data_IF_460770300912
#
_entry.id   IF_460770300912
#
_cell.length_a   1.000
_cell.length_b   1.000
_cell.length_c   1.000
_cell.angle_alpha   90.00
_cell.angle_beta   90.00
_cell.angle_gamma   90.00
#
_symmetry.space_group_name_H-M   'P 1'
#
loop_
_entity.id
_entity.type
_entity.pdbx_description
1 polymer ?
#
# COMPACT_ATOMS: atom_id res chain seq x y z
N UNK A 1 -24.43 -4.70 20.28
CA UNK A 1 -22.92 -4.64 20.03
C UNK A 1 -22.95 -2.67 19.94
N UNK A 2 -21.65 -2.96 20.98
CA UNK A 2 -21.68 -1.09 21.02
C UNK A 2 -21.89 -0.42 19.35
N UNK A 3 -22.59 0.08 19.64
CA UNK A 3 -22.58 1.18 18.31
C UNK A 3 -21.42 2.21 18.21
N UNK A 4 -20.85 2.47 17.16
CA UNK A 4 -19.58 2.67 16.10
C UNK A 4 -20.17 4.21 16.59
N UNK A 5 -18.48 4.93 17.11
CA UNK A 5 -18.71 6.28 17.45
C UNK A 5 -17.51 6.89 17.05
N UNK A 6 -17.83 7.72 16.14
CA UNK A 6 -16.60 8.32 15.59
C UNK A 6 -16.14 9.58 16.48
N UNK A 7 -14.81 9.49 17.13
CA UNK A 7 -13.65 9.68 17.58
C UNK A 7 -13.13 11.53 17.42
N UNK A 8 -12.98 11.89 18.37
CA UNK A 8 -12.48 13.56 18.34
C UNK A 8 -10.94 13.28 18.69
N UNK A 9 -10.16 14.42 19.06
CA UNK A 9 -8.46 14.42 18.69
C UNK A 9 -8.33 14.07 20.31
N UNK A 10 -9.28 14.65 21.38
CA UNK A 10 -9.59 14.93 22.74
C UNK A 10 -10.10 14.01 23.13
N UNK A 11 -10.26 13.60 24.31
CA UNK A 11 -11.56 12.75 24.58
C UNK A 11 -12.65 14.22 25.30
N UNK A 12 -12.15 15.20 25.86
CA UNK A 12 -13.10 16.24 26.72
C UNK A 12 -13.46 17.58 25.57
N UNK A 13 -13.22 17.00 24.05
CA UNK A 13 -13.34 17.75 22.97
C UNK A 13 -15.20 17.17 22.79
N UNK A 14 -15.78 18.46 22.49
CA UNK A 14 -17.03 18.48 22.11
C UNK A 14 -17.54 19.39 20.61
N UNK A 15 -16.76 19.50 19.74
CA UNK A 15 -16.90 20.61 18.73
C UNK A 15 -17.95 19.96 17.64
N UNK A 16 -18.10 20.35 16.79
CA UNK A 16 -19.43 20.15 15.67
C UNK A 16 -18.41 19.36 14.96
N UNK A 17 -19.68 18.49 14.43
CA UNK A 17 -18.87 17.61 12.74
C UNK A 17 -19.57 18.96 11.78
N UNK A 18 -18.39 18.78 11.27
CA UNK A 18 -18.79 19.47 9.60
C UNK A 18 -18.88 18.49 8.79
N UNK A 19 -20.00 18.45 7.56
CA UNK A 19 -20.69 17.40 6.84
C UNK A 19 -19.91 18.56 5.54
N UNK A 20 -19.87 17.29 4.38
CA UNK A 20 -19.83 17.74 3.20
C UNK A 20 -20.75 18.12 2.28
N UNK A 21 -20.78 18.83 1.26
CA UNK A 21 -22.48 18.56 0.42
C UNK A 21 -22.11 17.41 -0.08
N UNK A 22 -23.15 16.87 0.10
CA UNK A 22 -23.72 15.39 -0.05
C UNK A 22 -24.22 15.30 -1.48
N UNK A 23 -24.84 16.58 -1.81
CA UNK A 23 -25.06 16.35 -3.02
C UNK A 23 -24.02 16.43 -4.28
N UNK A 24 -23.24 17.19 -3.93
CA UNK A 24 -22.63 17.57 -4.89
C UNK A 24 -21.31 16.42 -4.67
N UNK A 25 -21.20 15.77 -3.55
CA UNK A 25 -20.40 14.27 -3.92
C UNK A 25 -21.38 13.34 -4.69
N UNK A 26 -22.18 13.03 -4.22
CA UNK A 26 -23.46 12.04 -5.04
C UNK A 26 -23.51 12.52 -6.90
N UNK A 27 -23.56 13.82 -6.80
CA UNK A 27 -23.24 13.99 -8.54
C UNK A 27 -22.16 13.80 -8.74
N UNK A 28 -21.10 14.23 -8.84
CA UNK A 28 -19.66 13.82 -8.92
C UNK A 28 -19.54 11.64 -9.32
N UNK A 29 -19.70 11.49 -8.12
CA UNK A 29 -19.46 10.04 -8.47
C UNK A 29 -20.55 9.50 -9.61
N UNK A 30 -22.02 9.97 -9.79
CA UNK A 30 -23.11 9.42 -10.57
C UNK A 30 -22.27 10.14 -12.36
N UNK A 31 -21.47 10.89 -12.36
CA UNK A 31 -20.72 11.09 -13.29
C UNK A 31 -19.74 10.52 -13.67
N UNK A 32 -19.27 9.60 -12.63
CA UNK A 32 -18.54 8.77 -12.59
C UNK A 32 -16.98 9.35 -12.46
N UNK A 33 -17.03 10.22 -11.69
CA UNK A 33 -16.21 11.32 -11.07
C UNK A 33 -15.43 10.98 -9.57
N UNK A 34 -14.29 11.40 -9.27
CA UNK A 34 -14.13 10.57 -8.02
C UNK A 34 -13.93 12.26 -6.94
N UNK A 35 -14.98 12.47 -6.41
CA UNK A 35 -14.79 13.85 -5.61
C UNK A 35 -13.75 13.74 -4.33
N UNK A 36 -13.03 15.45 -4.07
CA UNK A 36 -11.94 15.85 -3.31
C UNK A 36 -12.58 16.77 -2.21
N UNK A 37 -11.85 16.69 -1.28
CA UNK A 37 -12.53 17.86 -0.11
C UNK A 37 -11.50 18.16 0.24
N UNK A 38 -11.24 19.58 0.83
CA UNK A 38 -10.85 20.72 1.44
C UNK A 38 -11.33 21.19 2.32
N UNK A 39 -10.72 21.39 3.34
CA UNK A 39 -11.21 22.39 4.62
C UNK A 39 -11.03 23.39 4.53
N UNK A 40 -11.94 24.76 4.42
CA UNK A 40 -12.05 25.73 4.24
C UNK A 40 -12.51 26.31 5.49
N UNK A 41 -11.33 27.58 5.85
CA UNK A 41 -12.16 28.83 6.54
C UNK A 41 -12.93 29.56 5.59
N UNK A 42 -14.54 30.35 5.82
CA UNK A 42 -15.26 31.30 4.95
C UNK A 42 -14.97 32.38 6.23
N UNK A 43 -15.69 33.70 5.16
CA UNK A 43 -15.10 34.81 5.40
C UNK A 43 -16.09 35.23 6.73
N UNK A 44 -17.06 34.42 7.00
CA UNK A 44 -17.71 34.41 8.58
C UNK A 44 -16.50 34.23 9.41
N UNK A 45 -16.06 33.13 9.53
CA UNK A 45 -14.70 32.42 10.32
C UNK A 45 -15.33 30.91 10.89
N UNK A 46 -16.07 30.55 9.74
CA UNK A 46 -16.84 29.02 9.90
C UNK A 46 -16.15 28.60 9.41
N UNK A 47 -15.87 26.96 9.33
CA UNK A 47 -15.05 26.06 9.10
C UNK A 47 -15.89 24.92 7.71
N UNK A 48 -15.80 24.74 6.71
CA UNK A 48 -16.45 23.87 6.01
C UNK A 48 -15.99 23.35 5.12
N UNK A 49 -16.78 22.09 4.42
CA UNK A 49 -15.91 21.72 3.93
C UNK A 49 -16.13 21.70 2.37
N UNK A 50 -15.41 22.33 1.23
CA UNK A 50 -15.36 22.39 0.11
C UNK A 50 -15.31 21.26 -1.21
N UNK A 51 -15.89 20.85 -1.74
CA UNK A 51 -16.03 19.41 -2.71
C UNK A 51 -15.71 20.36 -4.31
N UNK A 52 -14.56 19.16 -4.58
CA UNK A 52 -14.10 19.83 -6.15
C UNK A 52 -14.17 18.07 -7.06
N UNK A 53 -14.39 17.74 -8.33
CA UNK A 53 -14.03 16.55 -9.16
C UNK A 53 -12.69 16.72 -9.11
N UNK A 54 -12.04 15.31 -9.00
CA UNK A 54 -10.59 15.25 -9.06
C UNK A 54 -10.36 15.49 -10.83
N UNK A 55 -9.46 16.18 -11.52
CA UNK A 55 -8.91 16.37 -13.08
C UNK A 55 -7.67 15.83 -13.05
N UNK A 56 -7.15 15.83 -14.28
CA UNK A 56 -5.99 15.33 -14.59
C UNK A 56 -4.43 16.33 -14.18
N UNK A 57 -4.78 17.56 -13.78
CA UNK A 57 -4.57 18.63 -13.14
C UNK A 57 -4.40 19.00 -11.79
N UNK A 58 -5.66 18.14 -10.61
CA UNK A 58 -5.40 18.11 -9.08
C UNK A 58 -4.78 17.12 -8.43
N UNK A 59 -4.05 17.86 -7.95
CA UNK A 59 -2.50 16.95 -6.79
C UNK A 59 -3.75 16.91 -5.50
N UNK A 60 -3.60 15.51 -5.03
CA UNK A 60 -4.31 15.54 -3.69
C UNK A 60 -3.64 14.42 -3.37
N UNK A 61 -4.05 14.08 -1.55
CA UNK A 61 -3.34 13.48 -0.73
C UNK A 61 -4.45 12.57 -0.02
N UNK A 62 -4.39 11.37 -0.21
CA UNK A 62 -5.39 10.33 0.08
C UNK A 62 -5.11 10.15 1.61
N UNK A 63 -6.11 9.89 2.33
CA UNK A 63 -5.84 8.86 3.95
C UNK A 63 -6.15 7.52 4.16
N UNK A 64 -5.13 6.68 4.25
CA UNK A 64 -5.36 5.75 4.45
C UNK A 64 -5.68 5.77 6.10
N UNK A 65 -6.72 4.93 6.18
CA UNK A 65 -7.01 4.43 7.96
C UNK A 65 -7.63 3.23 8.35
N UNK A 66 -7.96 3.06 10.18
CA UNK A 66 -8.00 2.06 10.25
C UNK A 66 -9.90 2.37 11.05
N UNK A 67 -10.46 1.95 10.68
CA UNK A 67 -11.89 2.43 11.24
C UNK A 67 -12.25 2.24 12.36
N UNK A 68 -11.33 1.15 12.99
CA UNK A 68 -11.55 1.08 14.64
C UNK A 68 -10.77 2.26 15.51
N UNK A 69 -10.49 3.11 14.64
CA UNK A 69 -9.25 4.20 15.53
C UNK A 69 -10.39 5.38 15.42
N UNK A 70 -11.39 5.85 14.91
CA UNK A 70 -12.41 6.33 15.06
C UNK A 70 -12.54 7.37 14.21
N UNK A 71 -12.11 7.52 12.60
CA UNK A 71 -12.01 8.31 11.58
C UNK A 71 -13.25 7.94 10.69
N UNK A 72 -13.81 6.54 11.37
CA UNK A 72 -15.18 6.31 10.03
C UNK A 72 -16.59 7.11 10.86
N UNK A 73 -16.99 7.20 10.07
CA UNK A 73 -18.94 7.78 10.54
C UNK A 73 -19.92 7.27 9.18
N UNK A 74 -20.81 5.98 10.09
CA UNK A 74 -21.57 5.27 9.47
C UNK A 74 -23.49 5.59 9.16
N UNK A 75 -22.94 7.39 10.06
CA UNK A 75 -23.93 7.72 9.88
C UNK A 75 -24.64 9.06 9.14
N UNK A 76 -23.29 9.67 8.58
CA UNK A 76 -23.36 11.43 7.53
C UNK A 76 -21.90 11.34 7.19
N UNK A 77 -21.94 11.72 5.87
CA UNK A 77 -20.77 12.22 5.21
C UNK A 77 -19.65 13.67 6.07
N UNK A 78 -19.30 12.82 7.37
CA UNK A 78 -19.23 14.05 8.16
C UNK A 78 -17.99 13.58 9.41
N UNK A 79 -17.41 14.71 9.47
CA UNK A 79 -16.09 14.43 10.84
C UNK A 79 -15.74 15.43 11.83
N UNK A 80 -15.64 15.15 13.28
CA UNK A 80 -15.60 16.50 13.85
C UNK A 80 -14.67 17.43 13.33
N UNK A 81 -14.69 18.88 13.75
CA UNK A 81 -13.38 19.46 13.47
C UNK A 81 -12.47 19.89 13.27
N UNK A 82 -12.27 19.10 14.93
CA UNK A 82 -10.58 18.59 15.39
C UNK A 82 -10.18 17.90 14.67
N UNK A 83 -10.73 16.52 14.36
CA UNK A 83 -10.05 15.88 13.29
C UNK A 83 -9.85 16.63 12.10
N UNK A 84 -10.87 17.39 10.76
CA UNK A 84 -10.33 18.25 9.99
C UNK A 84 -9.44 19.06 9.97
N UNK A 85 -9.47 19.92 11.34
CA UNK A 85 -8.28 20.26 11.62
C UNK A 85 -6.62 19.44 11.76
N UNK A 86 -7.02 18.82 12.43
CA UNK A 86 -5.85 17.41 12.55
C UNK A 86 -4.86 16.81 10.98
N UNK A 87 -6.00 16.61 10.28
CA UNK A 87 -5.56 15.76 9.31
C UNK A 87 -5.33 17.08 7.93
N UNK A 88 -5.79 18.37 8.46
CA UNK A 88 -5.07 19.48 7.29
C UNK A 88 -3.59 19.86 8.04
N UNK A 89 -3.54 19.90 9.07
CA UNK A 89 -2.27 20.30 9.68
C UNK A 89 -1.15 19.13 9.12
N UNK A 90 -2.16 17.79 9.13
CA UNK A 90 -0.60 16.72 8.87
C UNK A 90 -0.16 16.82 6.95
N UNK A 91 -1.53 16.89 6.43
CA UNK A 91 -1.36 16.92 5.23
C UNK A 91 -0.46 18.44 4.31
N UNK A 92 -0.70 19.59 5.49
CA UNK A 92 0.56 20.78 5.22
C UNK A 92 1.56 21.17 5.89
N UNK A 93 2.32 19.70 7.03
CA UNK A 93 2.98 19.34 7.36
C UNK A 93 4.12 18.01 6.55
N UNK A 94 3.19 17.51 5.58
CA UNK A 94 3.70 16.25 4.58
C UNK A 94 5.38 16.42 4.05
N UNK A 95 6.60 16.02 4.37
CA UNK A 95 7.28 15.82 3.92
C UNK A 95 7.07 16.23 2.26
N UNK A 96 7.82 16.93 1.73
CA UNK A 96 8.05 17.02 0.45
C UNK A 96 8.98 15.81 0.00
N UNK A 97 8.70 14.48 -0.67
CA UNK A 97 9.51 13.81 -1.36
C UNK A 97 10.89 14.54 -1.63
N UNK A 98 12.15 14.27 -0.72
CA UNK A 98 13.38 14.65 -1.25
C UNK A 98 13.57 13.51 -2.53
N UNK A 99 14.82 13.79 -3.52
CA UNK A 99 14.99 13.53 -4.67
C UNK A 99 15.30 11.64 -4.14
N UNK A 100 14.28 10.93 -3.75
CA UNK A 100 14.53 9.60 -3.41
C UNK A 100 14.56 8.58 -4.72
N UNK A 101 15.51 8.25 -4.97
CA UNK A 101 16.17 7.63 -6.53
C UNK A 101 15.39 6.29 -6.67
N UNK A 102 13.94 5.78 -5.91
CA UNK A 102 13.66 4.50 -5.95
C UNK A 102 12.30 5.05 -7.22
N UNK A 103 10.92 5.72 -7.32
CA UNK A 103 10.53 5.87 -8.17
C UNK A 103 9.55 6.62 -9.39
N UNK A 104 10.55 6.10 -10.40
CA UNK A 104 9.94 6.92 -11.65
C UNK A 104 10.78 7.44 -12.96
N UNK A 105 11.36 5.89 -13.39
CA UNK A 105 12.49 5.74 -13.93
C UNK A 105 12.71 5.70 -15.50
N UNK A 106 13.45 6.83 -16.47
CA UNK A 106 14.27 6.40 -17.76
C UNK A 106 15.22 5.40 -17.22
N UNK A 107 15.60 4.29 -18.35
CA UNK A 107 16.64 3.90 -18.37
C UNK A 107 18.02 4.28 -18.67
N UNK A 108 19.16 4.65 -17.99
CA UNK A 108 20.79 5.20 -18.49
C UNK A 108 21.54 4.47 -17.79
N UNK A 109 21.54 2.66 -17.79
CA UNK A 109 22.46 2.60 -17.72
C UNK A 109 23.03 2.10 -16.37
N UNK A 110 23.19 3.16 -15.48
CA UNK A 110 23.51 2.65 -13.77
C UNK A 110 23.05 3.43 -13.19
N UNK A 111 22.72 4.75 -13.07
CA UNK A 111 21.80 5.61 -12.26
C UNK A 111 20.38 5.96 -12.77
N UNK A 112 19.71 6.06 -11.67
CA UNK A 112 17.64 5.82 -11.86
C UNK A 112 17.43 7.36 -11.27
N UNK A 113 17.21 8.22 -12.70
CA UNK A 113 16.34 9.50 -12.36
C UNK A 113 15.11 9.65 -12.44
N UNK A 114 14.28 10.49 -11.78
CA UNK A 114 12.44 10.48 -11.84
C UNK A 114 12.51 11.68 -12.16
N UNK A 115 12.27 12.07 -13.62
CA UNK A 115 12.51 12.80 -13.71
C UNK A 115 10.55 13.81 -13.75
N UNK A 116 9.88 12.87 -13.67
CA UNK A 116 8.47 13.32 -13.52
C UNK A 116 8.24 14.05 -12.07
N UNK A 117 8.78 13.78 -10.95
CA UNK A 117 9.06 14.57 -9.91
C UNK A 117 9.77 15.80 -9.54
N UNK A 118 10.92 15.45 -10.40
CA UNK A 118 11.70 16.84 -10.39
C UNK A 118 10.68 18.21 -10.44
N UNK A 119 9.75 18.33 -10.96
CA UNK A 119 9.31 19.24 -11.75
C UNK A 119 7.81 19.66 -10.85
N UNK A 120 7.14 18.80 -10.03
CA UNK A 120 5.83 19.10 -9.49
C UNK A 120 5.43 19.50 -8.24
N UNK A 121 5.38 20.53 -8.23
CA UNK A 121 4.72 20.87 -6.93
C UNK A 121 3.54 20.00 -5.91
N UNK A 122 4.02 19.52 -5.31
CA UNK A 122 2.93 18.54 -4.29
C UNK A 122 2.47 19.07 -3.36
N UNK A 123 2.69 19.92 -3.20
CA UNK A 123 1.45 21.03 -2.71
C UNK A 123 -0.21 21.15 -3.09
N UNK A 124 -0.71 20.85 -2.57
CA UNK A 124 -2.45 20.47 -2.35
C UNK A 124 -2.96 20.50 -1.00
N UNK A 125 -4.37 21.19 -1.37
CA UNK A 125 -5.28 21.38 -0.02
C UNK A 125 -6.23 20.28 -0.07
N UNK A 126 -6.15 19.58 -1.32
CA UNK A 126 -7.26 18.61 -1.73
C UNK A 126 -6.49 17.25 -1.29
N UNK A 127 -7.55 16.46 0.05
CA UNK A 127 -7.57 15.45 -0.04
C UNK A 127 -8.93 13.96 -0.22
N UNK A 128 -8.68 13.19 -0.28
CA UNK A 128 -9.59 11.82 -0.31
C UNK A 128 -9.59 11.03 1.00
N UNK A 129 -10.97 11.21 1.19
CA UNK A 129 -10.93 10.05 2.58
C UNK A 129 -12.38 9.61 2.69
N UNK A 130 -12.48 8.24 2.51
CA UNK A 130 -13.51 6.91 2.58
C UNK A 130 -14.40 7.57 3.35
N UNK A 131 -14.59 8.20 4.78
CA UNK A 131 -15.74 8.62 5.70
C UNK A 131 -16.31 9.52 4.46
N UNK A 132 -15.74 10.97 3.76
CA UNK A 132 -16.07 12.16 3.44
C UNK A 132 -16.59 11.56 1.96
N UNK A 133 -16.02 10.67 1.02
CA UNK A 133 -16.23 11.08 -0.08
C UNK A 133 -17.04 9.72 -0.85
N UNK A 134 -17.59 8.58 0.48
CA UNK A 134 -18.59 7.32 -0.39
C UNK A 134 -19.90 7.73 0.54
N UNK A 135 -20.41 7.87 -0.06
CA UNK A 135 -22.37 8.27 0.45
C UNK A 135 -22.39 7.11 1.56
N UNK A 136 -23.33 7.73 1.92
CA UNK A 136 -23.75 6.58 4.06
C UNK A 136 -25.12 6.30 3.60
N UNK A 137 -25.91 5.48 4.06
CA UNK A 137 -27.03 5.05 3.65
C UNK A 137 -27.62 3.84 2.64
N UNK A 138 -28.22 3.13 2.50
CA UNK A 138 -29.28 2.45 1.94
C UNK A 138 -29.36 2.85 0.12
N UNK A 139 -29.97 3.65 0.25
CA UNK A 139 -30.83 4.52 -0.94
C UNK A 139 -29.50 5.28 -1.98
N UNK A 140 -28.56 4.97 -1.12
CA UNK A 140 -26.89 5.38 -2.53
C UNK A 140 -26.18 4.04 -2.45
N UNK A 141 -27.19 2.77 -2.38
CA UNK A 141 -25.94 1.55 -2.63
C UNK A 141 -25.13 1.89 -3.89
N UNK A 142 -25.77 2.13 -5.16
CA UNK A 142 -25.45 2.23 -6.61
C UNK A 142 -24.33 2.78 -6.48
N UNK A 143 -24.27 4.37 -5.65
CA UNK A 143 -23.31 4.80 -6.05
C UNK A 143 -21.92 4.84 -5.04
N UNK A 144 -22.56 3.86 -3.75
CA UNK A 144 -21.30 3.29 -2.78
C UNK A 144 -20.55 2.48 -3.60
N UNK A 145 -21.48 1.37 -4.67
CA UNK A 145 -20.15 0.77 -5.20
C UNK A 145 -19.67 1.39 -5.95
N UNK A 146 -20.43 2.38 -6.81
CA UNK A 146 -19.54 3.13 -8.10
C UNK A 146 -18.47 3.56 -7.16
N UNK A 147 -18.58 4.53 -6.21
CA UNK A 147 -16.96 4.53 -5.56
C UNK A 147 -16.12 3.47 -5.26
N UNK A 148 -16.89 2.66 -4.58
CA UNK A 148 -15.74 1.42 -3.78
C UNK A 148 -14.95 0.74 -5.14
N UNK A 149 -15.54 0.83 -6.44
CA UNK A 149 -14.84 0.29 -7.21
C UNK A 149 -13.49 1.26 -7.88
N UNK A 150 -13.68 2.29 -7.55
CA UNK A 150 -12.67 3.74 -7.94
C UNK A 150 -11.57 3.24 -7.07
N UNK A 151 -11.70 3.07 -5.99
CA UNK A 151 -10.74 3.18 -4.54
C UNK A 151 -9.18 2.67 -4.95
N UNK A 152 -9.21 1.42 -5.66
CA UNK A 152 -8.32 1.19 -6.53
C UNK A 152 -7.15 2.56 -7.46
N UNK A 153 -8.31 3.27 -8.01
CA UNK A 153 -7.76 4.45 -9.03
C UNK A 153 -7.25 5.83 -8.15
N UNK A 154 -8.01 6.01 -7.22
CA UNK A 154 -7.83 7.09 -6.19
C UNK A 154 -6.41 6.62 -5.29
N UNK A 155 -6.06 5.55 -4.83
CA UNK A 155 -5.09 5.11 -4.01
C UNK A 155 -3.84 5.04 -4.97
N UNK A 156 -4.06 4.61 -6.44
CA UNK A 156 -2.75 5.03 -7.10
C UNK A 156 -2.48 6.34 -7.56
N UNK A 157 -3.41 7.11 -8.21
CA UNK A 157 -3.37 8.75 -8.52
C UNK A 157 -3.20 9.31 -7.97
N UNK A 158 -3.26 9.25 -6.34
CA UNK A 158 -2.59 9.79 -5.28
C UNK A 158 -1.41 10.40 -5.15
N UNK A 159 -0.89 11.81 -4.81
CA UNK A 159 0.40 12.50 -5.39
C UNK A 159 1.10 11.66 -3.64
N UNK A 160 0.27 11.31 -2.65
CA UNK A 160 1.00 10.88 -1.19
C UNK A 160 -0.67 10.30 -0.74
N UNK A 161 -0.28 8.66 -0.18
CA UNK A 161 -1.30 8.05 0.32
C UNK A 161 -0.47 8.02 1.85
N UNK A 162 -0.97 8.93 2.93
CA UNK A 162 -0.88 8.90 4.53
C UNK A 162 -1.54 8.16 5.17
N UNK A 163 -0.69 7.09 5.98
CA UNK A 163 -1.15 6.15 6.34
C UNK A 163 -1.50 6.64 8.08
N UNK A 164 -2.31 6.71 8.48
CA UNK A 164 -2.75 6.96 9.96
C UNK A 164 -3.15 5.49 10.80
N UNK A 165 -2.70 5.02 11.45
CA UNK A 165 -2.53 4.10 12.63
C UNK A 165 -2.32 4.81 13.88
N UNK A 166 -3.27 4.54 14.86
CA UNK A 166 -3.25 5.14 16.45
C UNK A 166 -2.21 4.99 16.99
N UNK A 167 -1.18 3.51 16.56
CA UNK A 167 0.34 2.99 17.32
C UNK A 167 1.11 3.86 16.76
N UNK A 168 1.15 4.73 15.77
CA UNK A 168 2.45 5.20 15.30
C UNK A 168 1.74 6.45 15.03
N UNK A 169 0.82 7.39 15.22
CA UNK A 169 0.55 8.89 15.12
C UNK A 169 1.14 9.64 16.40
N UNK A 170 1.44 8.83 17.47
CA UNK A 170 1.78 9.31 19.22
C UNK A 170 3.18 9.47 19.12
N UNK A 171 3.59 8.83 18.03
CA UNK A 171 5.39 8.42 18.38
C UNK A 171 6.29 10.04 17.52
N UNK A 172 7.27 10.36 18.52
CA UNK A 172 8.06 11.21 17.77
C UNK A 172 9.06 10.36 17.12
N UNK A 173 9.43 11.11 16.27
CA UNK A 173 10.82 10.03 15.47
C UNK A 173 11.95 10.56 16.04
N UNK A 174 12.97 10.23 16.44
CA UNK A 174 14.35 10.85 16.45
C UNK A 174 15.29 10.60 15.48
N UNK A 175 16.44 10.91 15.63
CA UNK A 175 17.37 10.99 14.45
C UNK A 175 17.29 9.69 14.19
N UNK A 176 18.23 9.16 12.89
CA UNK A 176 18.49 8.28 11.96
C UNK A 176 19.24 7.63 12.94
N UNK A 177 19.05 5.95 13.35
CA UNK A 177 19.76 5.29 14.52
C UNK A 177 19.29 4.30 14.89
N UNK A 178 19.85 3.72 16.79
CA UNK A 178 19.11 2.99 17.63
C UNK A 178 17.75 2.08 17.13
N UNK A 179 17.10 3.14 16.61
CA UNK A 179 15.18 2.99 16.69
C UNK A 179 15.14 2.55 15.39
N UNK A 180 15.78 2.47 14.69
CA UNK A 180 15.09 1.99 13.18
C UNK A 180 14.45 0.65 13.35
N UNK A 181 14.96 -0.63 14.38
CA UNK A 181 14.50 -1.99 14.25
C UNK A 181 13.09 -1.64 15.02
N UNK A 182 12.86 -0.56 15.78
CA UNK A 182 11.81 -0.52 16.48
C UNK A 182 10.81 0.65 15.82
N UNK A 183 10.52 1.23 14.60
CA UNK A 183 10.47 2.06 14.08
C UNK A 183 9.72 0.93 12.81
N UNK A 184 10.73 -0.10 12.31
CA UNK A 184 10.24 -0.82 11.47
C UNK A 184 9.56 -1.94 11.94
N UNK A 185 9.75 -2.49 13.04
CA UNK A 185 9.06 -3.32 13.91
C UNK A 185 7.58 -3.05 14.19
N UNK A 186 7.63 -1.89 14.62
CA UNK A 186 5.98 -1.64 14.81
C UNK A 186 5.35 -1.01 13.59
N UNK A 187 5.98 -0.71 12.35
CA UNK A 187 5.14 -0.36 11.29
C UNK A 187 5.00 -1.85 10.76
N UNK A 188 5.50 -2.61 10.50
CA UNK A 188 4.92 -4.46 10.17
C UNK A 188 4.02 -4.33 11.45
N UNK A 189 3.73 -4.24 12.57
CA UNK A 189 2.96 -4.82 13.47
C UNK A 189 1.75 -3.98 13.31
N UNK A 190 1.66 -2.79 12.90
CA UNK A 190 0.98 -2.01 13.21
C UNK A 190 -1.12 -2.35 12.65
N UNK A 191 -2.14 -2.35 13.37
CA UNK A 191 -3.06 -2.54 12.98
C UNK A 191 -3.43 -2.31 11.48
N UNK A 192 -2.71 -1.39 11.08
CA UNK A 192 -3.18 -1.18 9.51
C UNK A 192 -2.40 -2.40 8.48
N UNK A 193 -1.34 -2.83 9.01
CA UNK A 193 -1.09 -3.41 8.06
C UNK A 193 -2.15 -5.00 8.30
N UNK A 194 -2.25 -5.12 9.50
CA UNK A 194 -3.45 -6.33 9.53
C UNK A 194 -4.87 -6.47 9.04
N UNK A 195 -4.69 -5.44 7.97
CA UNK A 195 -6.38 -5.38 7.69
C UNK A 195 -6.13 -5.84 5.74
N UNK A 196 -7.34 -6.57 5.61
CA UNK A 196 -7.36 -6.49 3.83
C UNK A 196 -7.15 -5.39 2.75
N UNK A 197 -8.36 -4.58 2.79
CA UNK A 197 -8.55 -3.03 2.47
C UNK A 197 -6.91 -2.32 2.30
N UNK A 198 -6.78 -2.12 3.31
CA UNK A 198 -5.55 -1.47 3.60
C UNK A 198 -4.02 -2.08 2.85
N UNK A 199 -4.22 -3.56 2.77
CA UNK A 199 -3.14 -4.11 1.74
C UNK A 199 -3.63 -3.25 0.38
N UNK A 200 -4.74 -3.23 0.23
CA UNK A 200 -4.61 -2.65 -1.43
C UNK A 200 -4.54 -1.09 -1.71
N UNK A 201 -4.92 -0.53 -0.51
CA UNK A 201 -4.48 0.90 -0.37
C UNK A 201 -2.78 1.53 -0.29
N UNK A 202 -2.25 0.72 0.44
CA UNK A 202 -0.75 0.27 0.33
C UNK A 202 -0.08 0.23 -1.10
N UNK A 203 -0.44 -1.40 -1.15
CA UNK A 203 0.04 -1.92 -2.40
C UNK A 203 0.06 -1.05 -3.63
N UNK A 204 -0.75 -0.26 -4.20
CA UNK A 204 -1.35 -0.13 -5.29
C UNK A 204 -0.48 1.75 -5.06
N UNK A 205 -0.26 2.27 -4.03
CA UNK A 205 -0.04 3.78 -4.13
C UNK A 205 1.58 4.16 -4.57
N UNK A 206 1.82 5.09 -5.13
CA UNK A 206 2.51 5.66 -5.62
C UNK A 206 4.01 5.87 -5.18
N UNK A 207 3.34 6.38 -3.69
CA UNK A 207 3.89 7.03 -2.70
C UNK A 207 3.43 6.99 -1.06
N UNK A 208 3.74 6.36 0.08
CA UNK A 208 3.13 5.80 1.33
C UNK A 208 4.09 6.53 2.08
N UNK A 209 3.49 7.50 3.16
CA UNK A 209 4.19 7.89 4.11
C UNK A 209 3.44 7.58 5.65
N UNK A 210 3.85 7.36 6.99
CA UNK A 210 3.04 6.83 7.89
C UNK A 210 3.28 8.15 8.56
N UNK A 211 2.27 8.43 9.51
CA UNK A 211 2.23 9.54 9.86
C UNK A 211 2.66 9.31 11.35
N UNK A 212 3.68 10.15 11.93
CA UNK A 212 4.04 10.11 13.19
C UNK A 212 3.43 11.20 13.87
N UNK A 213 3.71 11.32 15.09
CA UNK A 213 4.04 13.11 15.69
C UNK A 213 4.76 13.61 15.26
N UNK A 214 3.95 14.88 14.59
CA UNK A 214 4.46 16.53 13.74
C UNK A 214 5.02 15.57 12.84
N UNK A 215 5.67 14.98 11.96
CA UNK A 215 6.04 14.30 10.66
C UNK A 215 5.81 12.49 10.57
N UNK A 216 6.28 12.64 9.15
CA UNK A 216 5.58 11.32 8.37
C UNK A 216 6.79 11.17 7.85
N UNK A 217 6.96 9.25 7.54
CA UNK A 217 8.20 8.68 6.94
C UNK A 217 7.61 7.86 5.49
N UNK A 218 8.52 7.34 4.80
CA UNK A 218 8.48 6.62 3.92
C UNK A 218 8.91 5.39 4.73
N UNK A 219 8.14 4.27 4.78
CA UNK A 219 9.11 2.86 5.63
C UNK A 219 10.17 2.51 4.15
N UNK A 220 9.92 2.86 3.10
CA UNK A 220 11.44 2.18 2.11
C UNK A 220 12.26 2.99 2.37
N UNK A 221 12.31 4.14 2.92
CA UNK A 221 13.50 5.43 2.81
C UNK A 221 14.01 5.44 4.29
N UNK A 222 13.64 4.31 5.23
CA UNK A 222 14.25 4.22 6.94
C UNK A 222 15.75 3.85 6.63
N UNK A 223 16.59 4.61 7.34
CA UNK A 223 17.89 4.67 7.40
C UNK A 223 18.64 3.42 8.27
N UNK A 224 19.66 3.26 7.47
CA UNK A 224 20.58 2.35 9.23
C UNK A 224 21.98 3.03 9.07
N UNK A 225 21.96 2.62 10.62
CA UNK A 225 23.59 3.04 11.00
C UNK A 225 23.47 4.41 11.28
N UNK A 226 24.63 5.26 12.18
CA UNK A 226 24.57 6.16 12.58
C UNK A 226 24.17 7.78 12.40
N UNK A 227 23.17 7.89 13.02
CA UNK A 227 22.33 9.78 12.14
C UNK A 227 23.63 9.91 11.58
N UNK A 228 23.84 10.24 10.35
CA UNK A 228 25.03 10.45 9.20
C UNK A 228 25.79 11.65 9.50
N UNK A 229 26.47 11.51 10.40
CA UNK A 229 27.80 12.48 10.28
C UNK A 229 28.04 12.76 8.85
N UNK A 230 28.04 11.40 7.87
CA UNK A 230 28.35 11.72 6.73
C UNK A 230 27.15 12.42 5.69
N UNK A 231 26.04 12.23 5.87
CA UNK A 231 24.70 13.40 5.12
C UNK A 231 24.94 14.78 5.80
N UNK A 232 25.01 14.85 6.86
CA UNK A 232 25.52 16.18 7.86
C UNK A 232 26.67 16.82 6.87
N UNK A 233 27.51 15.98 7.01
CA UNK A 233 28.79 16.63 5.94
C UNK A 233 28.22 16.90 4.64
N UNK A 234 27.18 16.48 4.04
CA UNK A 234 26.47 16.53 2.69
C UNK A 234 26.20 17.61 2.32
N UNK A 235 25.02 17.81 3.52
CA UNK A 235 23.75 18.80 3.94
C UNK A 235 24.51 20.42 3.81
N UNK A 236 25.84 20.37 4.56
CA UNK A 236 26.62 21.55 5.29
C UNK A 236 27.21 22.29 3.58
N UNK A 237 26.39 22.04 2.35
CA UNK A 237 26.59 23.14 1.35
C UNK A 237 28.23 23.32 0.58
N UNK A 238 29.11 22.44 1.43
CA UNK A 238 30.69 22.65 1.38
C UNK A 238 30.91 21.54 -0.32
N UNK A 239 31.30 22.22 -1.13
CA UNK A 239 31.56 22.00 -2.54
C UNK A 239 32.90 20.47 -2.20
N UNK A 240 33.96 21.23 -1.08
CA UNK A 240 35.00 19.57 -0.93
C UNK A 240 34.14 18.47 -0.24
N UNK A 241 33.88 18.56 0.68
CA UNK A 241 33.13 17.36 1.14
C UNK A 241 31.98 16.96 0.33
N UNK A 242 31.33 16.96 -0.82
CA UNK A 242 30.30 16.58 -1.86
C UNK A 242 31.07 15.88 -2.49
N UNK A 243 32.36 16.43 -3.28
CA UNK A 243 33.52 15.94 -3.84
C UNK A 243 34.11 14.69 -3.49
N UNK A 244 34.50 15.04 -2.25
CA UNK A 244 35.14 13.57 -1.55
C UNK A 244 34.57 12.20 -1.33
N UNK A 245 33.06 12.22 -0.85
CA UNK A 245 31.83 11.37 -0.89
C UNK A 245 31.68 11.11 -2.52
N UNK A 246 31.97 11.75 -3.25
CA UNK A 246 31.55 11.62 -4.71
C UNK A 246 32.70 10.13 -5.13
N UNK A 247 34.09 10.92 -4.89
CA UNK A 247 35.10 10.04 -5.49
C UNK A 247 35.18 8.37 -4.82
N UNK A 248 35.03 8.26 -3.52
CA UNK A 248 34.86 7.26 -2.52
C UNK A 248 33.21 6.48 -2.75
N UNK A 249 32.60 7.11 -3.52
CA UNK A 249 31.26 6.19 -4.45
C UNK A 249 31.57 4.99 -5.51
N UNK A 250 32.06 6.64 -6.14
CA UNK A 250 32.98 5.75 -7.67
C UNK A 250 33.79 4.68 -7.47
N UNK A 251 34.89 4.57 -6.41
CA UNK A 251 35.54 3.48 -5.94
C UNK A 251 34.53 2.63 -5.42
N UNK A 252 33.50 2.89 -4.69
CA UNK A 252 33.18 1.78 -3.93
C UNK A 252 32.30 1.10 -5.08
N UNK A 253 31.73 1.81 -5.98
CA UNK A 253 30.83 1.45 -7.52
C UNK A 253 31.81 0.42 -8.22
N UNK A 254 33.24 1.21 -8.34
CA UNK A 254 34.14 0.10 -9.59
C UNK A 254 34.71 -0.98 -8.82
N UNK A 255 34.59 -1.14 -7.48
CA UNK A 255 34.81 -2.53 -6.58
C UNK A 255 33.70 -3.23 -6.71
N UNK A 256 32.96 -3.03 -6.79
CA UNK A 256 31.75 -3.48 -6.75
C UNK A 256 31.28 -4.03 -8.35
N UNK A 257 31.79 -3.68 -9.40
CA UNK A 257 31.96 -3.73 -10.58
C UNK A 257 32.66 -4.68 -11.48
N UNK A 258 34.10 -4.47 -10.38
CA UNK A 258 35.27 -5.38 -11.03
C UNK A 258 35.15 -6.90 -10.21
N UNK A 259 34.11 -7.06 -8.72
CA UNK A 259 34.02 -8.34 -8.26
C UNK A 259 32.68 -9.16 -8.11
N UNK A 260 32.03 -8.68 -9.25
CA UNK A 260 30.55 -9.41 -9.78
C UNK A 260 30.33 -10.88 -9.41
N UNK A 261 31.21 -11.71 -9.38
CA UNK A 261 31.31 -12.69 -9.26
C UNK A 261 30.95 -13.67 -7.71
N UNK A 262 31.94 -12.69 -6.52
CA UNK A 262 31.68 -13.19 -5.27
C UNK A 262 31.24 -12.67 -4.19
N UNK A 263 30.29 -11.48 -4.90
CA UNK A 263 29.64 -10.61 -3.86
C UNK A 263 28.30 -11.47 -3.39
N UNK A 264 28.18 -12.23 -3.86
CA UNK A 264 26.67 -13.07 -3.16
C UNK A 264 27.08 -13.56 -1.60
N UNK A 265 27.97 -13.22 -1.47
CA UNK A 265 28.60 -13.94 -0.10
C UNK A 265 29.52 -12.65 1.10
N UNK A 266 29.31 -11.81 0.25
CA UNK A 266 30.11 -10.58 1.35
C UNK A 266 29.86 -9.41 1.00
N UNK A 267 28.59 -9.22 1.64
CA UNK A 267 28.47 -7.70 2.81
C UNK A 267 28.08 -7.84 3.90
N UNK A 268 29.69 -8.23 4.63
CA UNK A 268 30.08 -7.69 5.72
C UNK A 268 31.22 -6.44 5.50
N UNK A 269 30.65 -5.27 5.25
CA UNK A 269 31.56 -4.39 5.74
C UNK A 269 31.38 -4.32 7.44
N UNK A 270 32.50 -4.69 8.33
CA UNK A 270 32.36 -4.83 9.52
C UNK A 270 32.32 -3.16 9.88
N UNK A 271 31.11 -3.22 10.45
CA UNK A 271 31.00 -1.97 11.18
C UNK A 271 31.97 -1.61 12.52
N UNK A 272 32.72 -1.03 12.53
CA UNK A 272 33.81 -0.74 13.47
C UNK A 272 32.91 -0.86 15.37
N UNK A 273 31.43 -0.44 15.04
CA UNK A 273 30.72 -0.68 15.94
C UNK A 273 29.46 -2.01 16.21
N UNK A 274 29.67 -3.08 16.50
CA UNK A 274 28.81 -3.93 17.07
C UNK A 274 27.43 -3.82 17.25
N UNK A 275 26.81 -2.86 17.69
CA UNK A 275 24.98 -2.19 17.59
C UNK A 275 25.02 -1.69 16.22
N UNK A 276 25.31 -1.23 15.75
CA UNK A 276 25.27 -1.11 14.04
C UNK A 276 25.25 -2.05 13.50
N UNK A 277 26.06 -3.27 13.64
CA UNK A 277 26.05 -4.30 13.05
C UNK A 277 25.09 -5.37 13.02
N UNK A 278 24.46 -4.99 14.20
CA UNK A 278 23.19 -5.65 15.00
C UNK A 278 21.84 -5.42 14.92
N UNK A 279 21.81 -4.04 14.95
CA UNK A 279 20.61 -3.70 13.82
C UNK A 279 20.65 -3.24 12.86
N UNK A 280 21.39 -3.41 12.15
CA UNK A 280 21.47 -3.72 10.36
C UNK A 280 20.80 -4.92 9.95
N UNK A 281 21.30 -5.98 10.57
CA UNK A 281 20.85 -7.88 10.23
C UNK A 281 19.74 -7.92 11.14
N UNK A 282 18.89 -6.76 12.05
CA UNK A 282 17.37 -7.01 12.36
C UNK A 282 16.73 -6.02 11.31
N UNK A 283 17.02 -5.00 11.05
CA UNK A 283 15.94 -4.21 10.27
C UNK A 283 15.91 -4.54 8.79
N UNK A 284 17.03 -5.01 8.17
CA UNK A 284 16.85 -5.67 6.39
C UNK A 284 16.01 -6.43 6.44
N UNK A 285 15.95 -7.56 7.33
CA UNK A 285 14.87 -8.44 6.79
C UNK A 285 13.50 -7.92 7.34
N UNK A 286 13.00 -6.67 8.39
CA UNK A 286 11.64 -6.03 8.39
C UNK A 286 11.61 -5.13 7.13
N UNK A 287 12.46 -4.16 7.21
CA UNK A 287 12.27 -3.63 5.84
C UNK A 287 11.78 -4.43 4.69
N UNK A 288 12.93 -5.45 4.18
CA UNK A 288 12.41 -6.36 3.28
C UNK A 288 10.96 -6.97 3.35
N UNK A 289 10.46 -7.30 4.60
CA UNK A 289 9.04 -7.94 4.87
C UNK A 289 8.36 -6.97 4.48
N UNK A 290 8.29 -5.74 4.63
CA UNK A 290 7.30 -4.22 4.83
C UNK A 290 7.36 -4.08 3.19
N UNK A 291 8.64 -4.24 3.00
CA UNK A 291 8.62 -3.49 0.99
C UNK A 291 7.87 -4.46 0.11
N UNK A 292 8.12 -6.23 0.59
CA UNK A 292 6.98 -7.24 -0.20
C UNK A 292 5.45 -6.82 0.29
N UNK A 293 5.11 -6.15 0.83
CA UNK A 293 3.69 -6.00 1.18
C UNK A 293 3.75 -4.67 0.30
N UNK A 294 4.46 -3.76 0.18
CA UNK A 294 4.09 -2.63 -0.68
C UNK A 294 4.31 -2.61 -2.05
N UNK A 295 4.92 -3.74 -3.08
CA UNK A 295 6.19 -3.87 -3.80
C UNK A 295 4.93 -5.18 -4.66
N UNK A 296 3.70 -5.34 -5.03
CA UNK A 296 2.84 -5.89 -5.60
C UNK A 296 2.33 -5.85 -6.85
N UNK A 297 2.97 -4.96 -7.39
CA UNK A 297 2.81 -4.22 -8.91
C UNK A 297 4.21 -4.52 -9.49
N UNK A 298 5.71 -4.26 -9.16
CA UNK A 298 6.90 -4.57 -9.68
C UNK A 298 7.83 -4.82 -8.87
N UNK A 299 8.62 -5.66 -9.16
CA UNK A 299 9.75 -6.66 -9.17
C UNK A 299 10.59 -5.21 -8.05
N UNK A 300 10.74 -5.63 -6.91
CA UNK A 300 12.03 -4.71 -5.89
C UNK A 300 13.15 -4.07 -6.17
N UNK A 301 13.93 -5.23 -7.28
CA UNK A 301 15.27 -5.36 -7.74
C UNK A 301 15.25 -4.56 -9.52
N UNK A 302 14.53 -4.88 -10.15
CA UNK A 302 14.93 -4.31 -11.59
C UNK A 302 13.32 -2.95 -11.26
N UNK A 303 12.56 -3.26 -11.04
CA UNK A 303 11.29 -2.02 -11.42
C UNK A 303 10.21 -2.57 -12.48
N UNK A 304 10.33 -3.75 -13.29
CA UNK A 304 9.56 -4.38 -13.83
C UNK A 304 8.39 -4.27 -13.63
N UNK A 305 7.41 -4.28 -14.32
CA UNK A 305 5.88 -4.66 -13.68
C UNK A 305 5.58 -6.58 -13.44
N UNK A 306 5.51 -6.88 -12.33
CA UNK A 306 4.94 -8.23 -12.21
C UNK A 306 4.01 -8.44 -13.26
N UNK A 307 4.34 -10.03 -13.53
CA UNK A 307 3.15 -10.57 -14.19
C UNK A 307 2.24 -10.87 -13.28
N UNK A 308 0.42 -11.27 -14.13
CA UNK A 308 -0.52 -11.64 -12.79
C UNK A 308 -0.41 -12.40 -12.20
N UNK A 309 0.56 -13.44 -12.61
CA UNK A 309 0.80 -14.98 -11.67
C UNK A 309 1.68 -14.57 -10.51
N UNK A 310 2.58 -14.03 -10.47
CA UNK A 310 2.96 -13.00 -9.46
C UNK A 310 2.41 -12.11 -9.01
N UNK A 311 1.91 -11.23 -9.37
CA UNK A 311 0.55 -10.41 -8.44
C UNK A 311 0.01 -10.96 -7.48
N UNK A 312 -0.66 -12.58 -8.13
CA UNK A 312 -1.80 -13.18 -7.68
C UNK A 312 -1.20 -13.92 -6.41
N UNK A 313 0.15 -15.03 -7.03
CA UNK A 313 0.89 -14.99 -5.69
C UNK A 313 1.23 -14.35 -4.24
N UNK A 314 1.54 -13.15 -4.83
CA UNK A 314 2.20 -12.13 -3.17
C UNK A 314 0.91 -11.56 -3.03
N UNK A 315 -0.21 -11.06 -3.91
CA UNK A 315 -1.45 -10.76 -2.73
C UNK A 315 -1.70 -12.04 -2.20
N UNK A 316 -2.25 -13.36 -2.62
CA UNK A 316 -2.34 -14.20 -1.63
C UNK A 316 -1.34 -14.57 -0.50
N UNK A 317 -0.54 -14.11 -0.34
CA UNK A 317 0.66 -14.45 0.49
C UNK A 317 0.43 -13.43 1.33
N UNK A 318 -0.12 -12.10 1.02
CA UNK A 318 -0.47 -10.72 1.79
C UNK A 318 -1.68 -11.38 2.29
N UNK A 319 -2.72 -11.65 1.96
CA UNK A 319 -4.27 -11.65 2.40
C UNK A 319 -4.23 -13.09 3.13
N UNK A 320 -3.45 -13.67 3.25
CA UNK A 320 -4.25 -14.93 4.42
C UNK A 320 -3.68 -14.98 5.80
N UNK A 321 -2.99 -13.89 5.60
CA UNK A 321 -2.37 -12.93 7.45
C UNK A 321 -3.66 -11.82 7.90
N UNK A 322 -4.47 -11.41 7.07
CA UNK A 322 -4.85 -9.99 7.24
C UNK A 322 -6.55 -10.68 7.62
N UNK A 323 -6.69 -10.00 8.39
CA UNK A 323 -8.47 -9.65 8.53
C UNK A 323 -9.31 -8.48 7.70
N UNK A 324 -10.76 -9.61 7.54
CA UNK A 324 -11.61 -8.49 7.26
C UNK A 324 -12.75 -8.32 7.88
N UNK A 325 -13.81 -7.55 8.17
CA UNK A 325 -15.20 -7.93 8.24
C UNK A 325 -15.92 -8.35 6.89
N UNK A 326 -15.40 -8.03 5.89
CA UNK A 326 -16.35 -8.18 4.46
C UNK A 326 -15.22 -9.62 3.93
N UNK A 327 -15.40 -10.91 3.69
CA UNK A 327 -15.08 -11.87 3.13
C UNK A 327 -15.32 -11.45 1.49
N UNK A 328 -16.33 -11.41 1.42
CA UNK A 328 -16.05 -10.97 -0.23
C UNK A 328 -15.65 -10.58 -1.05
N UNK A 329 -15.10 -9.30 -0.18
CA UNK A 329 -14.31 -8.18 -0.44
C UNK A 329 -13.07 -8.54 -1.10
N UNK A 330 -12.52 -9.56 -0.56
CA UNK A 330 -11.34 -10.25 -0.48
C UNK A 330 -10.81 -10.30 -2.05
N UNK A 331 -11.59 -10.87 -2.85
CA UNK A 331 -12.10 -11.15 -4.37
C UNK A 331 -11.79 -9.97 -5.30
N UNK A 332 -12.12 -8.91 -4.48
CA UNK A 332 -12.59 -7.74 -5.07
C UNK A 332 -10.95 -6.76 -5.48
N UNK A 333 -10.43 -7.10 -4.25
CA UNK A 333 -8.84 -6.92 -3.99
C UNK A 333 -8.07 -8.03 -4.72
N UNK A 334 -7.95 -8.65 -4.98
CA UNK A 334 -7.12 -9.48 -5.89
C UNK A 334 -7.45 -9.06 -6.88
N UNK A 335 -8.47 -9.15 -7.13
CA UNK A 335 -8.95 -8.46 -9.02
C UNK A 335 -7.84 -7.69 -9.33
N UNK A 336 -8.47 -6.50 -8.05
CA UNK A 336 -7.84 -5.11 -8.78
C UNK A 336 -6.28 -5.13 -8.71
N UNK A 337 -5.88 -6.00 -7.68
CA UNK A 337 -4.16 -6.19 -7.74
C UNK A 337 -3.34 -6.87 -8.66
N UNK A 338 -4.16 -7.97 -9.71
CA UNK A 338 -3.75 -8.84 -10.66
C UNK A 338 -4.34 -8.16 -12.12
N UNK A 339 -4.75 -6.85 -12.11
CA UNK A 339 -5.20 -6.35 -12.89
C UNK A 339 -6.69 -6.62 -13.86
N UNK A 340 -7.16 -7.12 -13.11
CA UNK A 340 -8.81 -7.83 -13.42
C UNK A 340 -9.91 -6.52 -13.09
N UNK A 341 -10.77 -6.28 -14.26
CA UNK A 341 -12.16 -5.36 -13.45
C UNK A 341 -12.90 -6.14 -12.41
N UNK A 342 -12.98 -5.37 -10.92
CA UNK A 342 -13.26 -6.06 -9.83
C UNK A 342 -15.19 -6.29 -10.17
N UNK A 343 -16.06 -5.12 -11.14
CA UNK A 343 -17.45 -5.42 -11.62
C UNK A 343 -17.77 -6.94 -12.02
N UNK A 344 -16.54 -7.63 -12.79
CA UNK A 344 -16.86 -8.51 -13.61
C UNK A 344 -17.28 -9.55 -12.25
N UNK A 345 -16.13 -9.67 -11.44
CA UNK A 345 -15.96 -10.90 -10.08
C UNK A 345 -16.79 -10.37 -8.93
N UNK A 346 -17.73 -9.36 -9.04
CA UNK A 346 -19.00 -8.35 -7.42
C UNK A 346 -19.85 -9.21 -8.51
N UNK A 347 -20.16 -9.15 -9.71
CA UNK A 347 -21.49 -10.03 -10.06
C UNK A 347 -21.15 -11.52 -9.73
N UNK A 348 -20.61 -12.01 -9.58
CA UNK A 348 -20.86 -13.69 -9.11
C UNK A 348 -20.94 -13.72 -8.05
N UNK A 349 -22.13 -14.56 -7.76
CA UNK A 349 -22.82 -15.11 -6.72
C UNK A 349 -21.96 -15.56 -5.47
N UNK A 350 -21.23 -16.80 -6.07
CA UNK A 350 -20.56 -17.01 -4.35
C UNK A 350 -19.40 -16.80 -4.90
N UNK A 351 -18.42 -17.13 -3.73
CA UNK A 351 -17.07 -16.87 -3.79
C UNK A 351 -16.23 -18.11 -4.36
N UNK A 352 -16.86 -19.20 -4.63
CA UNK A 352 -15.88 -20.02 -5.52
C UNK A 352 -15.88 -20.25 -7.17
N UNK A 353 -16.98 -19.02 -7.44
CA UNK A 353 -16.66 -18.63 -8.58
C UNK A 353 -16.53 -17.48 -8.94
N UNK A 354 -15.98 -16.80 -8.09
CA UNK A 354 -15.12 -15.27 -7.94
C UNK A 354 -13.99 -15.85 -8.00
N UNK A 355 -13.71 -16.78 -7.33
CA UNK A 355 -12.01 -17.09 -7.24
C UNK A 355 -11.57 -18.04 -8.38
N UNK A 356 -12.51 -18.99 -9.31
CA UNK A 356 -12.75 -19.62 -10.31
C UNK A 356 -11.82 -19.04 -11.61
N UNK A 357 -12.73 -17.61 -12.01
CA UNK A 357 -12.61 -16.85 -12.83
C UNK A 357 -11.17 -16.29 -12.66
N UNK A 358 -10.72 -15.72 -11.21
CA UNK A 358 -9.41 -15.34 -11.12
C UNK A 358 -8.49 -15.97 -11.49
N UNK A 359 -8.02 -18.21 -11.14
CA UNK A 359 -7.49 -18.87 -11.26
C UNK A 359 -7.57 -18.82 -13.16
N UNK A 360 -8.47 -18.81 -13.36
CA UNK A 360 -8.47 -19.39 -14.50
C UNK A 360 -8.16 -18.36 -15.81
N UNK A 361 -7.95 -17.07 -14.82
CA UNK A 361 -7.17 -15.83 -15.83
C UNK A 361 -5.96 -15.55 -15.87
N UNK A 362 -5.08 -16.94 -14.90
CA UNK A 362 -4.04 -16.76 -14.90
C UNK A 362 -3.03 -18.04 -16.28
N UNK A 363 -2.07 -17.80 -16.72
CA UNK A 363 -1.12 -18.13 -17.48
C UNK A 363 -1.32 -19.89 -17.12
N UNK A 364 -1.06 -20.16 -15.33
CA UNK A 364 -0.98 -21.14 -14.97
C UNK A 364 -1.36 -20.94 -13.18
N UNK A 365 -1.84 -22.09 -12.79
CA UNK A 365 -2.08 -22.03 -11.15
C UNK A 365 -1.37 -22.81 -10.32
N UNK A 366 -0.98 -21.79 -9.61
CA UNK A 366 0.21 -22.24 -8.84
C UNK A 366 0.31 -23.97 -7.58
N UNK A 367 1.01 -24.84 -8.11
CA UNK A 367 0.60 -26.28 -7.49
C UNK A 367 0.20 -26.37 -6.13
N UNK A 368 0.98 -25.44 -5.39
CA UNK A 368 0.79 -25.06 -4.14
C UNK A 368 -0.63 -24.98 -3.57
N UNK A 369 -1.17 -24.25 -4.13
CA UNK A 369 -2.39 -24.23 -3.89
C UNK A 369 -3.20 -25.34 -3.64
N UNK A 370 -3.53 -26.45 -4.39
CA UNK A 370 -3.72 -28.24 -4.17
C UNK A 370 -3.09 -28.82 -3.15
N UNK A 371 -2.01 -29.00 -2.62
CA UNK A 371 -1.80 -29.62 -1.45
C UNK A 371 -1.77 -29.13 -0.28
N UNK A 372 -2.38 -27.94 -0.10
CA UNK A 372 -2.52 -27.45 1.21
C UNK A 372 -3.70 -27.57 2.04
N UNK A 373 -3.84 -28.60 3.13
CA UNK A 373 -5.30 -28.67 3.71
C UNK A 373 -6.05 -27.65 4.35
N UNK A 374 -4.95 -26.75 4.71
CA UNK A 374 -5.27 -25.99 5.65
C UNK A 374 -6.37 -24.46 4.48
N UNK A 375 -6.56 -24.92 3.18
CA UNK A 375 -7.23 -23.99 2.51
C UNK A 375 -9.49 -24.20 2.84
N UNK A 376 -9.36 -23.05 2.69
CA UNK A 376 -11.20 -23.46 2.82
C UNK A 376 -11.41 -23.57 1.28
N UNK A 377 -12.33 -25.15 1.23
CA UNK A 377 -12.26 -25.38 -0.50
C UNK A 377 -14.01 -25.19 -0.71
N UNK A 378 -14.59 -25.35 -1.74
CA UNK A 378 -15.81 -25.23 -2.48
C UNK A 378 -16.20 -26.89 -2.51
N UNK A 379 -17.07 -27.01 -2.29
CA UNK A 379 -18.40 -28.30 -2.75
C UNK A 379 -17.66 -29.44 -1.66
N UNK A 380 -16.87 -29.50 -0.54
CA UNK A 380 -16.47 -30.81 0.37
C UNK A 380 -17.49 -31.76 0.54
N UNK A 381 -17.97 -31.13 0.93
CA UNK A 381 -19.78 -32.47 1.26
C UNK A 381 -19.91 -32.88 -0.04
N UNK A 382 -19.98 -32.36 -1.23
CA UNK A 382 -20.57 -33.00 -2.53
C UNK A 382 -19.66 -33.79 -3.22
N UNK A 383 -19.78 -35.31 -3.07
CA UNK A 383 -19.17 -35.59 -3.57
C UNK A 383 -18.73 -35.90 -4.97
N UNK A 384 -19.60 -35.64 -5.43
CA UNK A 384 -19.30 -35.58 -7.10
C UNK A 384 -19.07 -34.53 -8.16
N UNK A 385 -18.62 -33.54 -6.95
CA UNK A 385 -18.24 -32.28 -8.12
C UNK A 385 -16.92 -32.04 -8.16
N UNK A 386 -16.77 -31.92 -9.70
CA UNK A 386 -15.13 -31.77 -10.06
C UNK A 386 -14.37 -30.50 -9.61
N UNK A 387 -14.94 -28.99 -8.74
CA UNK A 387 -14.68 -28.71 -8.20
C UNK A 387 -14.36 -28.23 -6.99
N UNK A 388 -14.16 -29.18 -6.15
CA UNK A 388 -14.00 -29.35 -4.61
C UNK A 388 -12.38 -29.12 -4.83
N UNK A 389 -11.26 -28.76 -5.57
CA UNK A 389 -10.10 -28.56 -5.26
C UNK A 389 -10.00 -26.65 -5.25
N UNK A 390 -11.26 -26.12 -5.44
CA UNK A 390 -11.10 -24.66 -5.86
C UNK A 390 -11.15 -24.12 -4.33
N UNK A 391 -10.30 -23.29 -3.83
CA UNK A 391 -10.09 -22.23 -2.72
C UNK A 391 -11.14 -21.45 -2.73
N UNK A 392 -11.82 -21.33 -1.10
CA UNK A 392 -12.57 -20.29 -0.99
C UNK A 392 -11.98 -18.82 -1.07
N UNK A 393 -11.07 -18.60 -0.33
CA UNK A 393 -10.29 -17.68 0.29
C UNK A 393 -8.77 -17.72 0.57
N UNK A 394 -7.81 -16.71 0.48
CA UNK A 394 -6.58 -16.54 1.03
C UNK A 394 -6.32 -17.45 2.05
N UNK A 395 -5.90 -18.48 2.65
CA UNK A 395 -5.41 -19.25 3.84
C UNK A 395 -4.54 -20.32 3.52
N UNK A 396 -3.76 -20.62 4.72
CA UNK A 396 -2.81 -22.28 4.66
C UNK A 396 -1.65 -21.41 4.66
N UNK A 397 -0.51 -22.09 4.47
CA UNK A 397 0.98 -21.88 3.60
C UNK A 397 0.94 -20.47 2.62
N UNK A 398 2.19 -20.16 2.90
CA UNK A 398 2.15 -19.51 1.65
C UNK A 398 2.63 -20.07 -0.02
N UNK A 399 2.19 -19.31 -1.07
CA UNK A 399 2.87 -19.78 -2.67
C UNK A 399 3.49 -19.46 -3.36
N UNK A 400 4.10 -20.04 -3.35
CA UNK A 400 5.77 -19.91 -4.39
C UNK A 400 5.96 -19.29 -5.47
N UNK A 401 6.62 -18.36 -5.61
CA UNK A 401 6.38 -17.12 -6.95
C UNK A 401 7.44 -18.04 -8.23
N UNK A 402 8.15 -19.09 -7.97
CA UNK A 402 9.04 -19.71 -8.68
C UNK A 402 8.78 -21.01 -8.76
N UNK A 403 7.36 -21.57 -9.84
CA UNK A 403 6.84 -22.95 -8.89
C UNK A 403 8.43 -23.81 -10.16
N UNK A 404 8.60 -24.75 -8.79
CA UNK A 404 9.03 -26.26 -9.71
C UNK A 404 8.33 -26.92 -10.47
N UNK A 405 7.02 -26.89 -10.34
CA UNK A 405 5.80 -27.46 -11.26
C UNK A 405 4.99 -26.59 -11.45
N UNK A 406 4.16 -26.06 -12.73
CA UNK A 406 3.46 -25.52 -13.03
C UNK A 406 1.99 -26.11 -13.24
N UNK A 407 0.54 -25.82 -12.84
CA UNK A 407 -0.68 -26.83 -13.04
C UNK A 407 -1.30 -25.70 -14.22
N UNK A 408 -1.73 -26.51 -15.35
CA UNK A 408 -2.60 -25.49 -16.34
C UNK A 408 -3.49 -26.47 -16.40
N UNK A 409 -5.09 -25.18 -16.48
CA UNK A 409 -6.36 -25.84 -16.65
C UNK A 409 -7.04 -25.42 -17.70
N UNK A 410 -7.74 -26.09 -18.01
CA UNK A 410 -7.76 -25.96 -19.74
C UNK A 410 -9.90 -26.30 -20.00
N UNK A 411 -10.03 -25.57 -20.47
CA UNK A 411 -11.92 -25.49 -20.69
C UNK A 411 -11.93 -26.73 -21.99
N UNK A 412 -12.22 -27.65 -21.23
CA UNK A 412 -13.00 -28.58 -22.21
C UNK A 412 -13.59 -29.85 -22.02
N UNK A 413 -12.97 -30.04 -20.14
CA UNK A 413 -14.02 -31.15 -19.27
C UNK A 413 -13.85 -30.80 -17.74
N UNK A 414 -13.15 -29.60 -17.15
CA UNK A 414 -12.72 -29.59 -15.89
C UNK A 414 -11.64 -30.51 -15.80
N UNK A 415 -10.97 -30.68 -16.49
CA UNK A 415 -9.64 -31.87 -16.81
C UNK A 415 -8.57 -30.93 -16.21
N UNK A 416 -7.84 -31.24 -15.04
CA UNK A 416 -6.95 -30.66 -14.77
C UNK A 416 -5.33 -31.30 -15.57
N UNK A 417 -4.80 -30.22 -16.18
CA UNK A 417 -2.92 -31.10 -16.99
C UNK A 417 -2.35 -30.04 -16.25
N UNK A 418 -1.38 -31.14 -15.09
CA UNK A 418 -0.12 -30.19 -15.08
C UNK A 418 1.04 -30.60 -15.68
N UNK A 419 1.40 -29.56 -16.13
CA UNK A 419 3.09 -29.22 -16.84
C UNK A 419 4.10 -28.91 -16.21
N UNK A 420 4.87 -29.77 -15.88
CA UNK A 420 6.53 -30.15 -15.51
C UNK A 420 7.39 -29.35 -16.30
N UNK A 421 7.44 -28.02 -16.02
CA UNK A 421 8.85 -27.54 -16.92
C UNK A 421 9.59 -28.24 -17.24
N UNK A 422 9.84 -28.62 -18.46
CA UNK A 422 10.95 -29.35 -18.96
C UNK A 422 11.98 -28.60 -19.23
N UNK A 423 13.08 -29.36 -18.32
CA UNK A 423 14.41 -28.70 -18.48
C UNK A 423 14.83 -28.20 -19.79
N UNK A 424 15.48 -26.87 -19.32
CA UNK A 424 16.04 -26.28 -20.45
C UNK A 424 17.01 -26.70 -20.65
N UNK A 425 17.30 -27.18 -22.22
CA UNK A 425 18.69 -27.92 -22.35
C UNK A 425 19.19 -26.51 -22.51
#
# INVERSE_FOLDING_TARGET
>A
MKKYVTRHTSQDCTCSHVSVDEARVQSIIADGGVPLVALRKTKSGHFELAVTKLTHHTNYVAFSHVWSDGLGNPSSNSLPLCQLQLLTYYYEHLETPGVSSRRGIVNWGVPRFDFRRMTRDLKTRWFWLDTLCIPVGEQHQDLKHKAINQMAAIYAGASQVLVLDSRMQGRQINEPGLEACELLARTYAMPWMGRSWTFQEGAIATMRQIQCSGQSFDPGDVAFGPGNVWLKLVETGNIGAKAVVFVKMLILAARVSYHRSSFEHAVTIISPDIDIALVALLSRPLKDAILEQFNVLYTLRSGDPLTSYERFVLCWNALRERTTTKKEDIHLIIANLIGFNPSVVANLQNPADRMVVQLMSLPYVPLSIFFNPTIPRAHVEEQTSNNRWVPLYPKGGNLELEPTSRAQITLGLYSLRVRFPTRAE
#
